data_IF_498651494091
#
_entry.id   IF_498651494091
#
_cell.length_a   1.000
_cell.length_b   1.000
_cell.length_c   1.000
_cell.angle_alpha   90.00
_cell.angle_beta   90.00
_cell.angle_gamma   90.00
#
_symmetry.space_group_name_H-M   'P 1'
#
loop_
_entity.id
_entity.type
_entity.pdbx_description
1 polymer ?
#
# COMPACT_ATOMS: atom_id res chain seq x y z
N UNK A 1 4.67 -25.62 -3.68
CA UNK A 1 4.69 -26.72 -5.13
C UNK A 1 3.55 -27.08 -4.80
N UNK A 2 2.93 -27.06 -5.99
CA UNK A 2 1.07 -27.36 -6.36
C UNK A 2 0.98 -28.67 -6.83
N UNK A 3 0.22 -29.88 -6.72
CA UNK A 3 -0.04 -31.22 -6.49
C UNK A 3 -0.54 -31.17 -7.57
N UNK A 4 0.21 -31.54 -9.11
CA UNK A 4 -0.48 -31.50 -10.04
C UNK A 4 -1.45 -32.83 -10.71
N UNK A 5 -1.29 -34.13 -10.04
CA UNK A 5 -2.57 -34.97 -9.96
C UNK A 5 -3.46 -34.36 -8.79
N UNK A 6 -3.77 -33.70 -8.18
CA UNK A 6 -4.78 -32.89 -7.45
C UNK A 6 -5.27 -31.82 -8.40
N UNK A 7 -4.74 -30.94 -9.43
CA UNK A 7 -4.99 -30.00 -10.50
C UNK A 7 -5.44 -31.07 -11.64
N UNK A 8 -5.10 -32.39 -11.96
CA UNK A 8 -6.05 -33.08 -13.03
C UNK A 8 -6.87 -33.49 -12.49
N UNK A 9 -6.92 -33.99 -10.94
CA UNK A 9 -8.32 -34.79 -10.54
C UNK A 9 -7.97 -36.10 -10.91
N UNK A 10 -6.83 -36.36 -10.83
CA UNK A 10 -6.32 -38.34 -10.78
C UNK A 10 -5.37 -38.53 -9.48
N UNK A 11 -5.48 -39.99 -8.86
CA UNK A 11 -4.86 -39.87 -7.91
C UNK A 11 -3.00 -40.44 -8.44
N UNK A 12 -2.80 -39.94 -7.26
CA UNK A 12 -0.92 -40.09 -7.78
C UNK A 12 -0.32 -41.09 -8.42
N UNK A 13 -0.86 -42.02 -8.27
CA UNK A 13 -0.85 -43.73 -8.88
C UNK A 13 -1.72 -44.21 -10.23
N UNK A 14 -2.07 -42.87 -10.51
CA UNK A 14 -2.64 -43.27 -12.34
C UNK A 14 -1.38 -43.62 -13.12
N UNK A 15 -1.99 -44.20 -14.18
CA UNK A 15 -1.39 -44.85 -14.68
C UNK A 15 -1.05 -43.57 -16.02
N UNK A 16 -0.09 -43.26 -16.84
CA UNK A 16 -0.10 -42.54 -18.02
C UNK A 16 -1.22 -42.64 -18.74
N UNK A 17 -2.16 -43.22 -19.27
CA UNK A 17 -2.90 -42.98 -20.10
C UNK A 17 -4.13 -42.39 -19.13
N UNK A 18 -4.11 -42.54 -18.11
CA UNK A 18 -5.20 -42.17 -17.20
C UNK A 18 -4.74 -40.49 -16.94
N UNK A 19 -3.67 -40.26 -16.61
CA UNK A 19 -3.04 -38.64 -16.88
C UNK A 19 -3.20 -38.16 -18.62
N UNK A 20 -3.32 -39.03 -19.71
CA UNK A 20 -3.45 -38.27 -20.67
C UNK A 20 -4.81 -37.91 -21.20
N UNK A 21 -5.49 -38.35 -20.33
CA UNK A 21 -6.97 -38.97 -20.27
C UNK A 21 -7.27 -37.28 -20.08
N UNK A 22 -6.95 -37.17 -18.30
CA UNK A 22 -7.50 -36.26 -17.73
C UNK A 22 -6.94 -34.63 -18.41
N UNK A 23 -5.99 -34.60 -18.51
CA UNK A 23 -5.23 -33.87 -19.38
C UNK A 23 -6.14 -33.26 -20.37
N UNK A 24 -5.94 -33.95 -21.65
CA UNK A 24 -6.74 -33.66 -22.66
C UNK A 24 -8.03 -33.17 -22.02
N UNK A 25 -8.71 -33.43 -21.43
CA UNK A 25 -10.09 -33.18 -20.84
C UNK A 25 -9.67 -31.54 -20.42
N UNK A 26 -8.87 -31.53 -20.02
CA UNK A 26 -8.77 -30.23 -18.64
C UNK A 26 -8.61 -29.19 -20.16
N UNK A 27 -7.34 -29.70 -20.98
CA UNK A 27 -7.51 -28.55 -21.46
C UNK A 27 -8.18 -27.99 -22.63
N UNK A 28 -9.32 -29.40 -22.96
CA UNK A 28 -10.62 -29.28 -24.14
C UNK A 28 -11.16 -28.00 -23.04
N UNK A 29 -10.98 -28.08 -21.71
CA UNK A 29 -12.26 -27.38 -20.84
C UNK A 29 -11.83 -25.82 -20.80
N UNK A 30 -10.57 -25.62 -20.83
CA UNK A 30 -9.66 -24.45 -20.75
C UNK A 30 -9.22 -23.58 -21.95
N UNK A 31 -9.52 -24.68 -23.05
CA UNK A 31 -8.89 -24.12 -24.59
C UNK A 31 -11.04 -23.37 -24.34
N UNK A 32 -11.97 -23.78 -24.50
CA UNK A 32 -13.20 -23.37 -24.75
C UNK A 32 -13.03 -22.10 -23.70
N UNK A 33 -12.20 -21.67 -22.67
CA UNK A 33 -12.62 -20.25 -21.72
C UNK A 33 -11.89 -19.47 -22.12
N UNK A 34 -10.61 -19.79 -23.10
CA UNK A 34 -9.96 -18.62 -23.72
C UNK A 34 -10.82 -17.74 -24.58
N UNK A 35 -12.37 -18.13 -24.91
CA UNK A 35 -13.08 -17.26 -25.91
C UNK A 35 -14.27 -16.92 -24.66
N UNK A 36 -14.36 -16.69 -23.30
CA UNK A 36 -14.84 -15.94 -22.48
C UNK A 36 -14.88 -14.53 -22.91
N UNK A 37 -16.07 -13.75 -22.44
CA UNK A 37 -16.36 -12.70 -23.06
C UNK A 37 -15.80 -11.63 -22.27
N UNK A 38 -15.80 -12.19 -20.64
CA UNK A 38 -15.09 -11.36 -19.89
C UNK A 38 -13.54 -11.72 -19.89
N UNK A 39 -12.58 -10.25 -20.02
CA UNK A 39 -10.93 -10.47 -20.35
C UNK A 39 -10.75 -11.44 -18.71
N UNK A 40 -10.82 -11.11 -17.67
CA UNK A 40 -10.28 -11.81 -16.20
C UNK A 40 -10.36 -13.42 -16.30
N UNK A 41 -11.34 -13.89 -17.07
CA UNK A 41 -11.69 -15.22 -17.43
C UNK A 41 -10.60 -15.53 -18.39
N UNK A 42 -10.22 -15.10 -19.58
CA UNK A 42 -9.88 -15.46 -20.44
C UNK A 42 -7.96 -15.55 -19.79
N UNK A 43 -7.69 -14.18 -19.04
CA UNK A 43 -6.55 -14.66 -18.48
C UNK A 43 -5.93 -15.38 -17.72
N UNK A 44 -7.29 -16.09 -16.55
CA UNK A 44 -7.14 -17.01 -15.88
C UNK A 44 -6.76 -18.65 -16.80
N UNK A 45 -7.86 -18.63 -17.99
CA UNK A 45 -7.51 -19.55 -18.77
C UNK A 45 -6.40 -19.56 -19.42
N UNK A 46 -5.40 -18.65 -20.05
CA UNK A 46 -4.20 -18.92 -20.62
C UNK A 46 -3.33 -19.27 -19.66
N UNK A 47 -3.29 -18.66 -18.24
CA UNK A 47 -2.53 -18.94 -16.97
C UNK A 47 -2.63 -21.07 -16.82
N UNK A 48 -4.06 -21.15 -16.71
CA UNK A 48 -4.37 -22.73 -16.27
C UNK A 48 -4.24 -23.92 -18.10
N UNK A 49 -3.88 -23.11 -19.03
CA UNK A 49 -3.24 -23.90 -19.85
C UNK A 49 -1.22 -23.96 -19.95
N UNK A 50 -1.01 -22.70 -19.77
CA UNK A 50 0.48 -22.70 -19.62
C UNK A 50 0.96 -23.88 -18.63
N UNK A 51 -0.07 -23.68 -16.84
CA UNK A 51 0.37 -24.90 -16.16
C UNK A 51 0.39 -26.31 -16.55
N UNK A 52 -0.71 -26.38 -17.24
CA UNK A 52 -1.34 -27.90 -18.15
C UNK A 52 -0.05 -28.18 -18.90
N UNK A 53 0.43 -27.63 -19.81
CA UNK A 53 1.60 -27.92 -20.67
C UNK A 53 3.07 -28.35 -19.68
N UNK A 54 3.38 -27.60 -18.79
CA UNK A 54 4.56 -27.86 -17.47
C UNK A 54 3.91 -29.28 -16.93
N UNK A 55 2.46 -29.47 -16.84
CA UNK A 55 2.24 -30.33 -16.18
C UNK A 55 2.18 -31.86 -17.15
N UNK A 56 2.25 -31.72 -18.37
CA UNK A 56 1.90 -32.69 -19.38
C UNK A 56 3.60 -32.73 -19.68
N UNK A 57 4.95 -32.06 -19.43
CA UNK A 57 6.14 -32.28 -19.52
C UNK A 57 7.01 -32.68 -18.60
N UNK A 58 6.25 -32.72 -17.58
CA UNK A 58 6.36 -33.38 -16.29
C UNK A 58 5.89 -34.77 -15.84
N UNK A 59 5.10 -34.83 -15.98
CA UNK A 59 3.91 -36.07 -15.84
C UNK A 59 3.89 -37.46 -17.38
N UNK A 60 4.14 -36.95 -18.25
CA UNK A 60 4.21 -37.67 -19.24
C UNK A 60 5.49 -38.10 -19.36
N UNK A 61 6.53 -37.45 -18.97
CA UNK A 61 8.13 -38.10 -18.97
C UNK A 61 8.64 -39.11 -17.66
N UNK A 62 9.05 -40.30 -17.74
CA UNK A 62 8.50 -41.48 -16.72
C UNK A 62 9.78 -41.05 -15.74
N UNK A 63 10.75 -40.26 -16.16
CA UNK A 63 12.26 -39.83 -15.56
C UNK A 63 11.70 -38.42 -14.94
N UNK A 64 10.97 -37.62 -15.14
CA UNK A 64 10.61 -35.96 -14.64
C UNK A 64 9.84 -36.42 -13.80
N UNK A 65 8.72 -37.56 -13.44
CA UNK A 65 7.76 -37.78 -13.18
C UNK A 65 7.97 -38.50 -12.06
N UNK A 66 8.73 -38.91 -11.82
CA UNK A 66 9.66 -40.04 -10.68
C UNK A 66 10.74 -38.68 -9.89
N UNK A 67 11.31 -37.70 -10.63
CA UNK A 67 12.04 -36.78 -9.55
C UNK A 67 10.88 -35.52 -9.14
N UNK A 68 9.46 -35.10 -9.51
CA UNK A 68 8.48 -34.28 -9.70
C UNK A 68 8.12 -35.38 -8.43
N UNK A 69 7.33 -36.80 -8.25
CA UNK A 69 7.32 -37.69 -7.48
C UNK A 69 7.97 -38.08 -5.86
N UNK A 70 9.09 -37.67 -5.96
CA UNK A 70 10.23 -37.96 -4.73
C UNK A 70 10.10 -36.61 -4.11
N UNK A 71 10.08 -34.95 -4.98
CA UNK A 71 10.04 -33.75 -4.20
C UNK A 71 8.42 -33.78 -3.65
N UNK A 72 7.79 -34.53 -3.95
CA UNK A 72 6.29 -33.95 -3.72
C UNK A 72 6.22 -34.62 -2.17
N UNK A 73 6.85 -36.16 -2.00
CA UNK A 73 6.98 -36.72 -0.94
C UNK A 73 8.26 -36.03 0.08
N UNK A 74 9.01 -35.78 -0.11
CA UNK A 74 9.83 -34.55 1.05
C UNK A 74 9.09 -33.58 1.15
N UNK A 75 8.50 -32.60 0.44
CA UNK A 75 7.09 -31.80 0.90
C UNK A 75 6.31 -32.30 1.39
N UNK A 76 5.37 -33.43 1.57
CA UNK A 76 4.52 -33.66 2.41
C UNK A 76 5.39 -34.17 3.73
N UNK A 77 6.58 -34.91 4.00
CA UNK A 77 7.16 -34.92 4.71
C UNK A 77 7.25 -33.93 5.95
N UNK A 78 7.77 -32.95 5.47
CA UNK A 78 8.60 -31.86 5.83
C UNK A 78 7.13 -31.04 6.36
N UNK A 79 5.77 -30.71 5.64
CA UNK A 79 4.77 -30.50 6.41
C UNK A 79 4.06 -31.14 7.83
N UNK A 80 4.24 -32.78 7.49
CA UNK A 80 4.09 -33.22 8.43
C UNK A 80 5.19 -33.22 9.83
N UNK A 81 6.01 -32.56 9.41
CA UNK A 81 7.34 -32.83 10.71
C UNK A 81 6.68 -31.02 11.15
N UNK A 82 6.37 -30.36 10.33
CA UNK A 82 5.97 -28.76 10.89
C UNK A 82 4.99 -28.66 11.70
N UNK A 83 3.55 -29.74 11.04
CA UNK A 83 2.35 -29.76 11.96
C UNK A 83 2.73 -30.24 13.66
N UNK A 84 3.50 -31.03 13.55
CA UNK A 84 3.73 -31.72 14.79
C UNK A 84 4.77 -30.88 15.99
N UNK A 85 5.96 -30.15 15.20
CA UNK A 85 6.34 -29.04 16.00
C UNK A 85 5.59 -27.58 16.21
N UNK A 86 4.66 -27.38 15.32
CA UNK A 86 3.58 -26.26 16.09
C UNK A 86 2.74 -27.19 16.95
N UNK A 87 2.52 -28.49 17.30
CA UNK A 87 1.62 -29.02 18.51
C UNK A 87 2.59 -29.13 19.23
N UNK A 88 3.39 -29.56 19.59
CA UNK A 88 4.30 -29.51 20.11
C UNK A 88 4.68 -28.42 21.13
N UNK A 89 4.81 -26.89 20.16
CA UNK A 89 4.77 -25.46 20.92
C UNK A 89 3.55 -25.32 21.50
N UNK A 90 2.48 -25.88 21.48
CA UNK A 90 1.25 -25.46 21.52
C UNK A 90 0.98 -25.92 23.33
N UNK A 91 1.38 -27.23 23.52
CA UNK A 91 1.19 -28.48 24.55
C UNK A 91 2.58 -27.56 25.81
N UNK A 92 3.53 -27.31 25.21
CA UNK A 92 4.81 -26.65 26.56
C UNK A 92 4.07 -25.62 26.68
N UNK A 93 3.85 -24.18 25.76
CA UNK A 93 3.14 -23.51 26.51
C UNK A 93 2.14 -23.61 27.86
N UNK A 94 1.28 -24.48 28.02
CA UNK A 94 0.32 -25.08 28.59
C UNK A 94 0.84 -25.80 30.13
N UNK A 95 2.26 -26.28 29.99
CA UNK A 95 2.54 -27.03 30.93
C UNK A 95 3.40 -25.77 32.03
N UNK A 96 4.00 -24.25 31.41
CA UNK A 96 4.30 -23.19 31.99
C UNK A 96 3.54 -22.33 32.77
N UNK A 97 2.10 -22.52 32.12
CA UNK A 97 1.14 -22.23 33.00
C UNK A 97 0.37 -22.72 34.26
N UNK A 98 0.25 -24.26 34.26
CA UNK A 98 0.35 -25.02 35.74
C UNK A 98 1.25 -24.91 36.60
N UNK A 99 2.53 -24.70 36.59
CA UNK A 99 3.68 -24.59 37.32
C UNK A 99 3.52 -23.36 37.91
N UNK A 100 3.14 -21.89 37.29
CA UNK A 100 2.97 -20.62 37.87
C UNK A 100 1.42 -20.39 38.95
N UNK A 101 0.73 -21.34 38.22
CA UNK A 101 -0.61 -21.22 39.48
C UNK A 101 -0.19 -22.06 40.94
N UNK A 102 0.66 -23.12 40.91
CA UNK A 102 0.58 -24.30 41.80
C UNK A 102 1.96 -23.34 42.72
N UNK A 103 2.45 -22.40 42.76
CA UNK A 103 3.06 -21.52 43.63
C UNK A 103 2.68 -20.56 44.44
N UNK A 104 0.77 -19.84 43.82
CA UNK A 104 0.43 -18.99 44.40
C UNK A 104 -0.65 -19.38 45.24
N UNK A 105 -1.44 -20.76 45.13
CA UNK A 105 -2.29 -21.00 46.18
C UNK A 105 -2.04 -21.22 47.37
N UNK A 106 -0.49 -21.32 48.22
CA UNK A 106 -0.25 -21.97 49.52
C UNK A 106 -0.06 -20.19 50.43
N UNK A 107 -0.95 -19.64 49.97
CA UNK A 107 -0.78 -18.30 51.03
C UNK A 107 -1.94 -17.66 51.24
N UNK A 108 -3.32 -18.35 51.16
CA UNK A 108 -4.70 -17.66 51.50
C UNK A 108 -5.21 -18.88 52.36
N UNK A 109 -4.53 -18.96 54.11
CA UNK A 109 -5.83 -19.38 55.24
C UNK A 109 -5.80 -19.11 55.93
N UNK A 110 -6.46 -17.47 56.21
CA UNK A 110 -6.86 -17.50 57.46
C UNK A 110 -7.57 -16.12 57.67
N UNK A 111 -8.89 -15.88 57.27
CA UNK A 111 -10.13 -15.41 58.40
C UNK A 111 -11.33 -15.63 58.01
N UNK A 112 -12.21 -15.54 58.75
CA UNK A 112 -13.22 -15.89 59.39
C UNK A 112 -14.90 -15.87 58.56
N UNK A 113 -15.61 -16.48 57.99
CA UNK A 113 -17.32 -16.30 57.99
C UNK A 113 -18.01 -15.68 59.32
N UNK A 114 -18.40 -14.77 58.60
CA UNK A 114 -19.74 -14.80 59.22
C UNK A 114 -20.73 -13.67 58.15
N UNK A 115 -21.70 -13.77 57.43
CA UNK A 115 -23.14 -12.91 57.16
C UNK A 115 -23.97 -13.80 56.53
N UNK A 116 -24.87 -13.93 56.74
CA UNK A 116 -26.13 -14.88 56.27
C UNK A 116 -26.91 -13.70 54.91
N UNK A 117 -26.86 -14.09 53.77
CA UNK A 117 -27.78 -13.61 52.94
C UNK A 117 -29.20 -14.57 53.10
N UNK A 118 -30.65 -14.14 53.53
CA UNK A 118 -31.14 -14.29 53.07
C UNK A 118 -31.98 -14.46 51.90
N UNK A 119 -32.37 -15.02 51.03
CA UNK A 119 -32.83 -15.21 49.74
C UNK A 119 -33.85 -14.64 49.75
N UNK A 120 -34.71 -13.69 48.42
CA UNK A 120 -36.06 -13.83 47.97
C UNK A 120 -36.10 -13.45 46.70
N UNK A 121 -36.64 -13.59 45.36
CA UNK A 121 -37.34 -14.18 44.45
C UNK A 121 -37.36 -12.48 43.43
N UNK A 122 -37.72 -12.57 41.90
CA UNK A 122 -37.73 -11.73 41.20
C UNK A 122 -39.06 -11.39 40.88
N UNK A 123 -39.30 -10.04 40.62
CA UNK A 123 -41.13 -9.37 40.58
C UNK A 123 -41.12 -8.31 39.15
N UNK A 124 -41.00 -9.15 38.32
CA UNK A 124 -42.04 -8.27 37.33
C UNK A 124 -42.21 -6.79 36.97
N UNK A 125 -42.08 -6.38 35.44
CA UNK A 125 -42.78 -5.41 34.62
C UNK A 125 -43.59 -4.67 34.67
N UNK A 126 -43.20 -3.44 34.26
CA UNK A 126 -44.07 -2.78 33.31
C UNK A 126 -43.69 -1.24 32.73
N UNK A 127 -43.90 -1.15 31.96
CA UNK A 127 -43.52 0.43 30.92
C UNK A 127 -44.63 1.35 31.34
N UNK A 128 -43.99 2.73 31.27
CA UNK A 128 -45.32 3.66 31.00
C UNK A 128 -45.04 5.24 30.11
N UNK A 129 -45.20 5.22 29.72
CA UNK A 129 -45.22 6.46 29.02
C UNK A 129 -44.95 7.70 29.31
N UNK A 130 -45.36 8.61 29.01
CA UNK A 130 -45.95 10.13 29.02
C UNK A 130 -44.55 11.50 29.23
N UNK A 131 -44.37 11.90 28.38
CA UNK A 131 -44.98 13.23 27.53
C UNK A 131 -44.82 14.61 28.29
N UNK A 132 -43.77 15.18 27.34
CA UNK A 132 -44.31 17.01 28.14
C UNK A 132 -44.49 17.39 29.14
N UNK A 133 -44.03 18.20 29.67
CA UNK A 133 -44.46 19.83 29.73
C UNK A 133 -43.40 21.25 29.37
N UNK A 134 -43.51 22.36 28.76
CA UNK A 134 -43.03 23.47 28.62
C UNK A 134 -43.42 24.36 30.08
N UNK A 135 -42.21 24.50 30.56
CA UNK A 135 -42.63 26.56 30.74
C UNK A 135 -41.06 27.33 31.13
N UNK A 136 -40.89 28.47 30.50
CA UNK A 136 -41.02 29.80 30.94
C UNK A 136 -39.82 30.25 31.85
N UNK A 137 -39.08 30.82 31.14
CA UNK A 137 -38.64 32.04 31.67
C UNK A 137 -38.08 32.89 32.71
N UNK A 138 -36.91 33.31 32.29
CA UNK A 138 -36.58 34.64 33.45
C UNK A 138 -35.61 35.31 32.71
N UNK A 139 -35.91 37.12 32.76
CA UNK A 139 -35.09 38.12 31.94
C UNK A 139 -34.77 38.85 33.26
N UNK A 140 -33.57 39.42 32.97
CA UNK A 140 -32.93 40.45 33.44
C UNK A 140 -31.87 41.05 34.56
N UNK A 141 -30.89 41.92 34.64
CA UNK A 141 -31.10 43.02 33.87
C UNK A 141 -29.01 43.31 34.23
N UNK A 142 -28.75 44.73 33.26
CA UNK A 142 -28.37 45.18 32.96
C UNK A 142 -27.14 45.36 34.95
N UNK A 143 -25.94 46.00 33.82
CA UNK A 143 -25.19 46.81 34.96
C UNK A 143 -24.40 47.71 34.55
N UNK A 144 -24.00 49.53 34.39
CA UNK A 144 -23.42 50.09 33.74
C UNK A 144 -22.45 50.85 34.79
N UNK A 145 -21.27 51.29 34.30
CA UNK A 145 -20.57 52.46 35.12
C UNK A 145 -19.29 52.39 34.31
N UNK A 146 -19.31 53.71 33.93
CA UNK A 146 -18.07 54.40 33.42
C UNK A 146 -17.33 55.67 34.37
N UNK A 147 -16.05 55.50 34.36
CA UNK A 147 -15.51 57.09 34.92
C UNK A 147 -14.05 56.39 34.64
N UNK A 148 -12.84 57.09 34.17
CA UNK A 148 -11.86 58.07 33.87
C UNK A 148 -11.36 58.41 35.04
N UNK A 149 -9.73 59.02 34.99
CA UNK A 149 -8.80 59.17 34.03
C UNK A 149 -7.95 59.35 34.33
N UNK A 150 -6.78 59.46 33.80
CA UNK A 150 -5.04 59.76 33.83
C UNK A 150 -4.28 59.56 33.13
N UNK A 151 -3.65 60.78 32.38
CA UNK A 151 -2.90 61.04 31.52
C UNK A 151 -1.08 61.52 32.30
N UNK A 152 -0.49 61.37 31.65
CA UNK A 152 0.46 61.62 30.50
C UNK A 152 1.80 61.32 30.69
N UNK A 153 2.94 61.47 29.58
CA UNK A 153 3.90 62.13 29.13
C UNK A 153 4.20 62.28 27.81
N UNK A 154 4.73 63.08 26.87
CA UNK A 154 5.25 63.22 25.39
C UNK A 154 6.61 63.38 25.84
N UNK A 155 7.07 62.75 24.37
CA UNK A 155 7.78 63.33 23.49
C UNK A 155 8.64 62.17 22.46
N UNK A 156 8.88 62.14 21.56
CA UNK A 156 8.70 62.66 20.30
C UNK A 156 9.50 62.93 18.63
N UNK A 157 8.99 63.25 17.92
CA UNK A 157 9.77 63.09 16.96
C UNK A 157 9.49 61.73 15.62
N UNK A 158 9.44 61.20 14.54
CA UNK A 158 8.20 62.19 13.36
C UNK A 158 8.64 61.40 12.65
N UNK A 159 7.75 60.94 11.40
CA UNK A 159 8.11 61.11 9.87
C UNK A 159 6.86 60.41 8.93
N UNK A 160 6.62 61.90 7.77
CA UNK A 160 5.67 61.22 7.25
C UNK A 160 5.25 60.20 6.71
N UNK A 161 4.20 59.47 6.49
CA UNK A 161 4.07 58.57 5.65
C UNK A 161 2.21 58.69 5.20
N UNK A 162 1.57 58.46 3.72
CA UNK A 162 0.39 58.80 3.51
C UNK A 162 -0.69 57.19 4.20
N UNK A 163 -1.55 57.85 4.80
CA UNK A 163 -2.52 56.71 4.88
C UNK A 163 -3.66 56.15 3.71
N UNK A 164 -3.55 54.71 3.93
CA UNK A 164 -4.73 54.15 3.40
C UNK A 164 -4.50 53.59 1.90
N UNK A 165 -4.00 52.59 1.68
CA UNK A 165 -4.14 51.34 1.10
C UNK A 165 -4.37 50.13 2.15
N UNK A 166 -6.03 50.12 1.61
CA UNK A 166 -6.52 48.57 2.21
C UNK A 166 -6.06 47.71 1.76
N UNK A 167 -5.27 47.15 2.45
CA UNK A 167 -4.63 45.91 2.05
C UNK A 167 -5.37 44.90 2.35
N UNK A 168 -6.46 43.92 1.87
CA UNK A 168 -6.96 42.97 2.05
C UNK A 168 -6.20 42.10 2.45
N UNK A 169 -5.66 41.85 3.66
CA UNK A 169 -5.01 40.85 4.35
C UNK A 169 -5.91 39.75 3.41
N UNK A 170 -5.47 39.37 2.65
CA UNK A 170 -5.97 37.77 1.56
C UNK A 170 -5.64 37.06 3.19
N UNK A 171 -6.65 36.43 3.42
CA UNK A 171 -6.14 35.24 4.17
C UNK A 171 -5.48 34.35 3.45
N UNK A 172 -5.03 34.22 2.89
CA UNK A 172 -3.62 33.09 2.21
C UNK A 172 -4.43 31.47 2.98
N UNK A 173 -4.61 31.17 2.05
CA UNK A 173 -5.56 29.57 2.26
C UNK A 173 -4.72 28.54 3.23
N UNK A 174 -4.15 28.90 4.78
CA UNK A 174 -3.62 28.47 5.68
C UNK A 174 -3.52 26.99 5.23
N UNK A 175 -4.74 26.46 4.90
CA UNK A 175 -5.05 25.06 4.75
C UNK A 175 -4.28 24.45 3.03
N UNK A 176 -4.36 25.06 2.51
CA UNK A 176 -3.51 24.53 1.58
C UNK A 176 -1.61 24.51 1.81
N UNK A 177 -1.22 25.21 2.34
CA UNK A 177 0.40 25.49 3.13
C UNK A 177 0.34 24.00 4.01
N UNK A 178 -0.81 24.00 4.65
CA UNK A 178 -0.86 22.81 5.82
C UNK A 178 -1.06 21.49 5.09
N UNK A 179 -1.58 21.11 3.88
CA UNK A 179 -1.91 20.02 2.89
C UNK A 179 -0.53 19.63 2.64
N UNK A 180 0.35 20.55 1.89
CA UNK A 180 1.59 20.56 1.39
C UNK A 180 2.61 20.22 2.18
N UNK A 181 2.93 20.67 3.58
CA UNK A 181 3.64 20.27 4.68
C UNK A 181 3.40 19.23 4.81
N UNK A 182 1.74 18.63 5.09
CA UNK A 182 1.56 17.55 5.49
C UNK A 182 2.47 16.55 4.98
N UNK A 183 2.21 16.78 3.35
CA UNK A 183 2.67 15.64 2.34
C UNK A 183 4.10 15.51 2.51
N UNK A 184 5.48 16.67 2.32
CA UNK A 184 6.36 16.69 2.24
C UNK A 184 7.16 15.65 4.05
N UNK A 185 5.89 16.35 5.01
CA UNK A 185 6.34 15.49 6.29
C UNK A 185 6.16 13.66 6.01
N UNK A 186 5.15 13.51 5.53
CA UNK A 186 4.69 12.17 4.83
C UNK A 186 5.93 11.13 4.11
N UNK A 187 6.08 12.16 2.94
CA UNK A 187 7.38 11.51 2.61
C UNK A 187 8.82 11.10 3.37
N UNK A 188 9.10 11.87 4.54
CA UNK A 188 9.85 11.46 5.09
C UNK A 188 9.81 10.27 6.11
N UNK A 189 8.41 10.06 6.52
CA UNK A 189 7.72 9.23 7.43
C UNK A 189 7.00 10.22 8.50
N UNK A 190 7.46 11.45 9.01
CA UNK A 190 7.10 12.14 9.72
C UNK A 190 5.16 12.49 9.72
N UNK A 191 5.06 12.50 10.68
CA UNK A 191 3.39 12.85 11.06
C UNK A 191 3.34 14.27 11.57
N UNK A 192 2.19 15.19 10.77
CA UNK A 192 2.35 16.53 11.15
C UNK A 192 2.19 16.65 12.76
N UNK A 193 2.66 17.44 13.19
CA UNK A 193 2.39 17.57 14.94
C UNK A 193 2.98 16.82 15.62
N UNK A 194 4.03 15.57 15.34
CA UNK A 194 4.35 14.53 16.14
C UNK A 194 5.99 14.54 15.85
N UNK A 195 6.44 14.44 17.17
CA UNK A 195 8.35 14.70 17.25
C UNK A 195 8.76 13.30 16.44
N UNK A 196 7.93 12.76 16.18
CA UNK A 196 9.18 11.31 15.69
C UNK A 196 8.68 10.41 14.75
N UNK A 197 9.28 9.43 13.71
CA UNK A 197 8.91 9.10 12.86
C UNK A 197 8.04 8.23 12.54
N UNK A 198 7.61 7.42 11.85
CA UNK A 198 6.95 6.33 12.07
C UNK A 198 7.56 4.85 11.63
N UNK A 199 8.71 5.17 11.59
CA UNK A 199 9.91 3.70 11.84
C UNK A 199 10.73 4.40 13.13
N UNK A 200 10.01 5.09 14.08
CA UNK A 200 11.32 5.32 15.01
C UNK A 200 11.23 4.15 16.48
N UNK A 201 12.06 4.32 17.17
CA UNK A 201 11.83 2.94 17.96
C UNK A 201 11.28 3.50 19.03
N UNK A 202 10.99 2.27 20.60
CA UNK A 202 10.45 2.27 21.19
C UNK A 202 10.92 3.58 22.02
N UNK A 203 12.19 3.37 22.03
CA UNK A 203 12.92 4.22 23.07
C UNK A 203 13.32 5.41 22.69
N UNK A 204 12.91 6.19 21.55
CA UNK A 204 12.80 7.26 20.87
C UNK A 204 11.71 7.83 20.97
N UNK A 205 10.24 6.82 21.42
CA UNK A 205 9.34 7.41 21.41
C UNK A 205 8.98 8.26 23.12
N UNK A 206 9.44 6.81 23.85
CA UNK A 206 9.44 6.99 25.21
C UNK A 206 10.05 8.23 25.59
N UNK A 207 11.37 8.50 25.04
CA UNK A 207 12.18 9.83 25.27
C UNK A 207 11.42 11.08 24.88
N UNK A 208 10.39 11.20 23.87
CA UNK A 208 10.07 11.96 23.41
C UNK A 208 8.77 12.47 24.08
N UNK A 209 7.94 11.34 24.22
CA UNK A 209 6.91 11.50 24.60
C UNK A 209 6.21 11.03 26.21
N UNK A 210 7.41 10.10 26.95
CA UNK A 210 6.74 9.64 27.99
C UNK A 210 6.07 8.18 27.37
N UNK A 211 6.24 6.94 28.80
CA UNK A 211 5.52 6.45 27.91
C UNK A 211 3.88 6.15 28.05
N UNK A 212 3.30 5.14 27.09
CA UNK A 212 1.79 5.32 26.78
C UNK A 212 1.45 5.14 28.23
N UNK A 213 0.05 6.16 28.20
CA UNK A 213 -1.19 5.51 29.27
C UNK A 213 -1.83 4.01 29.33
N UNK A 214 -1.79 3.79 27.92
CA UNK A 214 -2.42 2.80 27.66
C UNK A 214 -1.80 1.37 26.66
N UNK A 215 -1.36 0.73 26.91
CA UNK A 215 -0.35 0.02 26.30
C UNK A 215 -0.95 -1.90 26.25
N UNK A 216 -1.92 -1.89 24.97
CA UNK A 216 -2.45 -2.68 24.49
C UNK A 216 -1.88 -3.14 23.35
N UNK A 217 -1.41 -4.78 23.05
CA UNK A 217 -0.90 -5.23 21.65
C UNK A 217 -1.32 -5.04 20.62
N UNK A 218 -2.93 -5.25 20.70
CA UNK A 218 -3.79 -5.20 19.74
C UNK A 218 -4.63 -3.74 19.38
N UNK A 219 -4.63 -3.14 20.45
CA UNK A 219 -4.75 -1.81 19.99
C UNK A 219 -4.12 -0.98 19.76
N UNK A 220 -3.30 -1.09 19.72
CA UNK A 220 -1.54 0.18 19.87
C UNK A 220 -1.30 1.11 21.34
N UNK A 221 -0.28 1.24 21.22
CA UNK A 221 -0.47 2.13 22.10
C UNK A 221 -0.55 3.77 21.95
N UNK A 222 -1.28 4.20 23.41
CA UNK A 222 -1.69 5.77 22.94
C UNK A 222 -1.21 6.64 24.05
N UNK A 223 -1.24 7.71 23.35
CA UNK A 223 -1.04 9.07 24.10
C UNK A 223 -2.05 10.29 24.81
N UNK A 224 -3.55 9.52 24.92
CA UNK A 224 -4.62 10.58 25.10
C UNK A 224 -4.23 11.60 25.44
N UNK A 225 -3.36 12.11 26.25
CA UNK A 225 -2.75 13.49 26.95
C UNK A 225 -1.87 14.30 26.07
N UNK A 226 -1.26 14.20 24.88
CA UNK A 226 -0.37 14.75 23.96
C UNK A 226 -1.84 15.74 23.11
N UNK A 227 -0.86 16.87 22.18
CA UNK A 227 -1.95 17.03 21.46
C UNK A 227 -0.69 16.90 20.23
N UNK A 228 -0.95 16.55 19.27
CA UNK A 228 -2.29 15.64 18.92
C UNK A 228 -2.18 14.21 19.98
N UNK A 229 -3.64 14.26 19.55
CA UNK A 229 -3.93 12.38 20.05
C UNK A 229 -3.16 11.63 18.92
N UNK A 230 -2.17 10.74 19.33
CA UNK A 230 -1.31 9.36 19.01
C UNK A 230 -2.05 8.49 19.60
N UNK A 231 -2.11 7.42 18.54
CA UNK A 231 -1.69 5.79 18.92
C UNK A 231 -1.05 5.29 18.10
N UNK A 232 -0.01 4.15 18.22
CA UNK A 232 0.89 3.82 17.49
C UNK A 232 0.95 2.50 17.92
N UNK A 233 0.74 1.72 16.30
CA UNK A 233 0.47 0.43 16.34
C UNK A 233 2.05 -0.27 16.05
N UNK A 234 2.33 -1.45 16.43
CA UNK A 234 3.54 -1.92 16.58
C UNK A 234 3.76 -3.25 16.18
N UNK A 235 4.32 -3.97 15.07
CA UNK A 235 4.72 -4.85 14.88
C UNK A 235 5.96 -5.83 15.95
N UNK A 236 5.81 -6.30 16.31
CA UNK A 236 7.06 -7.13 17.44
C UNK A 236 8.51 -6.30 16.96
N UNK A 237 8.72 -6.05 16.04
CA UNK A 237 10.30 -6.03 15.58
C UNK A 237 10.30 -3.67 15.52
N UNK A 238 8.98 -3.13 15.06
CA UNK A 238 9.49 -1.96 14.23
C UNK A 238 7.62 -1.00 14.68
N UNK A 239 7.67 -0.25 14.86
CA UNK A 239 6.36 0.63 14.62
C UNK A 239 5.96 0.52 13.09
N UNK A 240 4.91 0.32 12.97
CA UNK A 240 3.98 -0.11 11.53
C UNK A 240 3.11 1.06 11.15
N UNK A 241 2.70 2.00 12.29
CA UNK A 241 1.74 3.03 12.09
C UNK A 241 2.02 3.83 13.10
N UNK A 242 1.97 5.47 12.58
CA UNK A 242 1.55 6.54 13.89
C UNK A 242 0.02 6.82 13.10
N UNK A 243 -0.74 7.31 14.29
CA UNK A 243 -2.31 7.76 13.79
C UNK A 243 -2.24 8.91 14.55
N UNK A 244 -3.39 9.72 13.68
CA UNK A 244 -3.43 11.32 14.26
C UNK A 244 -4.92 11.67 14.49
N UNK A 245 -5.68 11.31 15.30
CA UNK A 245 -6.81 11.38 15.58
C UNK A 245 -7.12 12.66 15.85
N UNK A 246 -7.85 13.32 15.31
CA UNK A 246 -8.73 14.81 15.37
C UNK A 246 -9.77 14.74 16.37
N UNK A 247 -10.59 13.95 16.85
CA UNK A 247 -12.06 13.55 16.75
C UNK A 247 -12.23 13.48 18.30
N UNK A 248 -11.00 13.70 19.38
CA UNK A 248 -11.45 14.08 20.83
C UNK A 248 -11.24 15.31 20.90
N UNK A 249 -12.90 16.36 21.24
CA UNK A 249 -12.68 17.73 22.19
C UNK A 249 -11.93 17.35 23.63
N UNK A 250 -10.71 17.12 23.31
CA UNK A 250 -9.68 17.14 24.95
C UNK A 250 -9.18 18.59 24.67
N UNK A 251 -9.87 19.70 25.47
CA UNK A 251 -9.43 20.88 25.70
C UNK A 251 -10.04 21.80 24.30
N UNK A 252 -11.67 21.48 23.84
CA UNK A 252 -11.42 22.69 23.22
C UNK A 252 -10.63 23.31 22.00
N UNK A 253 -9.90 22.12 21.34
CA UNK A 253 -8.63 22.92 20.49
C UNK A 253 -9.10 22.08 19.45
N UNK A 254 -8.86 23.11 17.75
CA UNK A 254 -9.48 22.90 16.32
C UNK A 254 -9.10 21.40 16.38
N UNK A 255 -10.07 20.43 15.37
CA UNK A 255 -9.97 19.68 14.08
C UNK A 255 -9.07 19.95 13.26
N UNK A 256 -8.25 19.19 12.30
CA UNK A 256 -7.74 19.35 11.59
C UNK A 256 -8.66 20.08 10.43
N UNK A 257 -8.13 21.50 10.16
CA UNK A 257 -9.01 21.89 8.85
C UNK A 257 -9.25 21.56 8.00
N UNK A 258 -8.56 20.95 7.61
CA UNK A 258 -8.13 20.44 6.31
C UNK A 258 -9.31 19.64 5.72
N UNK A 259 -10.15 20.18 4.07
CA UNK A 259 -10.58 19.55 3.52
C UNK A 259 -10.42 18.62 2.67
N UNK A 260 -11.08 17.42 2.29
CA UNK A 260 -10.48 16.62 1.60
C UNK A 260 -10.08 17.04 0.44
N UNK A 261 -10.93 18.41 -0.51
CA UNK A 261 -10.45 18.94 -1.63
C UNK A 261 -8.71 19.59 -1.68
N UNK A 262 -8.43 19.93 -0.38
CA UNK A 262 -6.96 20.04 -0.02
C UNK A 262 -5.98 19.33 -0.62
N UNK A 263 -6.23 18.02 0.40
CA UNK A 263 -5.40 17.13 0.47
C UNK A 263 -5.67 16.47 -1.22
N UNK A 264 -6.93 16.48 -2.03
CA UNK A 264 -6.23 15.43 -3.06
C UNK A 264 -5.52 17.03 -4.33
N UNK A 265 -5.43 18.05 -3.60
CA UNK A 265 -5.00 19.18 -4.65
C UNK A 265 -3.59 18.82 -4.45
N UNK A 266 -3.05 18.53 -3.26
CA UNK A 266 -1.84 18.37 -3.02
C UNK A 266 -0.70 17.20 -3.16
N UNK A 267 -1.77 16.53 -2.94
CA UNK A 267 -1.70 14.85 -3.30
C UNK A 267 -1.75 14.20 -4.53
N UNK A 268 -2.64 14.67 -5.35
CA UNK A 268 -3.35 13.92 -6.12
C UNK A 268 -4.50 12.92 -6.45
N UNK A 269 -4.99 13.12 -7.53
CA UNK A 269 -6.70 11.83 -7.69
C UNK A 269 -5.56 10.72 -7.10
N UNK A 270 -4.08 10.24 -7.24
CA UNK A 270 -3.17 9.03 -7.03
C UNK A 270 -3.66 7.99 -5.84
N UNK A 271 -4.80 8.22 -4.93
CA UNK A 271 -4.96 7.22 -3.77
C UNK A 271 -5.57 6.13 -4.26
N UNK A 272 -4.98 4.99 -3.73
CA UNK A 272 -6.07 3.75 -3.50
C UNK A 272 -7.21 3.73 -2.07
N UNK A 273 -8.23 3.86 -2.92
CA UNK A 273 -9.93 4.20 -2.58
C UNK A 273 -10.22 3.19 -1.59
N UNK A 274 -10.32 3.32 -0.25
CA UNK A 274 -10.92 1.74 0.37
C UNK A 274 -12.39 2.47 0.71
N UNK A 275 -13.47 1.58 -0.19
CA UNK A 275 -14.49 2.09 0.48
C UNK A 275 -14.53 0.64 1.78
N UNK A 276 -13.90 1.28 3.21
CA UNK A 276 -14.50 0.71 4.25
C UNK A 276 -15.28 1.40 5.01
N UNK A 277 -16.69 1.21 4.58
CA UNK A 277 -17.97 2.10 5.64
C UNK A 277 -17.86 1.71 7.13
N UNK A 278 -16.75 2.13 7.52
CA UNK A 278 -16.53 1.72 9.36
C UNK A 278 -17.95 1.98 10.00
N UNK A 279 -19.07 1.97 9.57
CA UNK A 279 -20.61 2.10 9.77
C UNK A 279 -21.14 3.08 10.16
N UNK A 280 -20.24 3.70 9.98
CA UNK A 280 -20.17 5.73 10.53
C UNK A 280 -19.95 6.21 9.13
N UNK A 281 -19.96 6.18 8.08
CA UNK A 281 -20.32 6.51 6.67
C UNK A 281 -18.57 7.63 6.61
N UNK A 282 -17.54 7.13 7.18
CA UNK A 282 -16.13 7.58 7.16
C UNK A 282 -15.94 6.52 5.96
N UNK A 283 -14.73 7.67 5.09
CA UNK A 283 -14.09 7.46 4.01
C UNK A 283 -12.61 7.02 4.31
N UNK A 284 -11.85 6.49 3.78
CA UNK A 284 -10.78 6.36 3.80
C UNK A 284 -9.69 5.73 2.15
N UNK A 285 -8.95 7.11 2.47
CA UNK A 285 -8.20 7.65 1.48
C UNK A 285 -6.39 7.05 1.56
N UNK A 286 -5.92 6.25 0.88
CA UNK A 286 -4.68 5.47 1.24
C UNK A 286 -3.93 6.55 0.14
N UNK A 287 -2.50 6.51 0.50
CA UNK A 287 -1.87 7.84 -0.88
C UNK A 287 -0.29 6.96 -0.36
N UNK A 288 0.38 5.95 -1.72
CA UNK A 288 1.75 5.18 -1.58
C UNK A 288 2.63 6.45 -1.63
N UNK A 289 3.82 6.52 -0.80
CA UNK A 289 4.69 7.42 -0.91
C UNK A 289 5.92 6.62 -1.58
N UNK A 290 7.38 7.54 -1.68
CA UNK A 290 8.31 6.41 -1.92
C UNK A 290 8.83 5.32 -1.22
N UNK A 291 8.94 5.59 -0.07
CA UNK A 291 9.35 4.92 1.33
C UNK A 291 8.18 5.17 2.45
N UNK A 292 7.17 5.45 2.35
CA UNK A 292 6.28 5.27 3.66
C UNK A 292 4.76 5.57 2.74
N UNK A 293 3.45 5.03 3.37
CA UNK A 293 2.22 5.57 3.01
C UNK A 293 1.66 6.47 3.89
N UNK A 294 0.32 6.82 3.44
CA UNK A 294 -0.02 8.10 4.15
C UNK A 294 -1.69 7.16 3.90
N UNK A 295 -2.65 7.04 4.65
CA UNK A 295 -3.90 6.83 5.44
C UNK A 295 -4.75 8.12 5.77
N UNK A 296 -5.60 9.00 4.64
CA UNK A 296 -6.33 9.67 5.77
C UNK A 296 -7.46 8.85 5.56
N UNK A 297 -8.28 9.55 7.45
CA UNK A 297 -9.85 9.42 7.67
C UNK A 297 -10.71 10.38 7.39
N UNK A 298 -11.91 10.38 6.25
CA UNK A 298 -12.44 11.56 5.77
C UNK A 298 -13.93 11.66 6.18
N UNK A 299 -14.68 12.35 6.62
CA UNK A 299 -16.08 12.20 6.93
C UNK A 299 -16.67 13.89 7.06
N UNK A 300 -17.71 13.75 6.19
CA UNK A 300 -18.47 14.70 5.51
C UNK A 300 -17.56 16.11 4.58
N UNK A 301 -16.49 15.11 3.83
CA UNK A 301 -15.55 16.13 3.30
C UNK A 301 -14.27 16.77 4.09
N UNK A 302 -14.03 16.18 4.91
CA UNK A 302 -13.33 16.50 6.50
C UNK A 302 -11.98 15.71 6.45
N UNK A 303 -10.94 15.87 6.57
CA UNK A 303 -10.17 15.05 7.26
C UNK A 303 -10.34 14.64 8.88
N UNK A 304 -10.60 13.88 9.01
CA UNK A 304 -11.13 13.39 10.72
C UNK A 304 -9.54 12.51 11.55
N UNK A 305 -8.73 11.64 10.41
CA UNK A 305 -7.62 11.00 10.96
C UNK A 305 -6.81 10.98 9.88
N UNK A 306 -5.47 11.11 10.12
CA UNK A 306 -4.15 10.73 9.40
C UNK A 306 -3.24 9.47 9.80
N UNK A 307 -3.03 8.67 9.10
CA UNK A 307 -1.90 7.75 9.86
C UNK A 307 -0.88 7.70 8.72
N UNK A 308 0.16 7.68 8.92
CA UNK A 308 1.82 7.50 8.44
C UNK A 308 2.47 6.10 8.74
N UNK A 309 3.03 5.05 7.85
CA UNK A 309 3.81 3.95 8.18
C UNK A 309 4.39 3.72 7.01
N UNK A 310 5.02 2.20 7.32
CA UNK A 310 5.59 1.85 6.03
C UNK A 310 4.50 1.01 5.43
N UNK A 311 4.70 0.98 4.06
CA UNK A 311 3.50 0.64 3.13
C UNK A 311 3.11 -0.76 3.89
N UNK A 312 4.15 -1.60 3.91
CA UNK A 312 3.97 -3.20 4.22
C UNK A 312 3.27 -3.21 5.67
N UNK A 313 2.80 -2.28 6.74
CA UNK A 313 2.07 -1.89 7.68
C UNK A 313 1.10 -1.84 7.07
N UNK A 314 0.72 -1.20 6.65
CA UNK A 314 -0.81 -0.90 6.13
C UNK A 314 -1.66 -2.21 5.63
N UNK A 315 -2.57 -2.95 6.02
CA UNK A 315 -2.97 -3.89 5.37
C UNK A 315 -2.82 -4.19 3.82
N UNK A 316 -2.38 -5.08 3.16
CA UNK A 316 -2.28 -5.49 1.56
C UNK A 316 -3.64 -4.88 1.34
N UNK A 317 -3.60 -4.17 0.84
CA UNK A 317 -4.91 -3.22 0.10
C UNK A 317 -5.39 -4.01 -1.22
N UNK A 318 -5.57 -5.49 -1.25
CA UNK A 318 -5.76 -6.68 -2.43
C UNK A 318 -6.77 -5.53 -3.21
N UNK A 319 -7.64 -4.69 -2.75
CA UNK A 319 -8.44 -4.11 -3.32
C UNK A 319 -8.36 -2.62 -3.90
N UNK A 320 -7.20 -2.52 -4.85
CA UNK A 320 -7.30 -1.77 -6.19
C UNK A 320 -7.96 -2.97 -7.17
N UNK A 321 -9.16 -2.80 -6.66
CA UNK A 321 -10.05 -3.21 -8.06
C UNK A 321 -9.53 -2.43 -9.15
N UNK A 322 -8.87 -2.73 -10.30
CA UNK A 322 -8.89 -1.79 -11.18
C UNK A 322 -10.00 -1.52 -11.76
N UNK A 323 -10.12 -0.09 -11.98
CA UNK A 323 -11.33 0.44 -13.37
C UNK A 323 -11.85 -0.60 -14.15
N UNK A 324 -13.53 -0.60 -14.06
CA UNK A 324 -13.87 -1.61 -14.90
C UNK A 324 -13.46 -1.18 -16.60
N UNK A 325 -12.39 -0.38 -16.47
CA UNK A 325 -12.62 0.53 -18.22
C UNK A 325 -10.84 -0.71 -18.05
N UNK A 326 -10.47 -1.29 -19.54
CA UNK A 326 -9.52 -1.80 -19.89
C UNK A 326 -8.27 -1.33 -19.92
N UNK A 327 -8.41 0.13 -20.10
CA UNK A 327 -7.11 0.99 -19.80
C UNK A 327 -6.33 1.34 -18.64
N UNK A 328 -7.13 1.26 -18.12
CA UNK A 328 -7.25 1.74 -16.60
C UNK A 328 -6.81 0.03 -15.75
N UNK A 329 -7.21 -0.96 -16.33
CA UNK A 329 -6.45 -2.12 -15.81
C UNK A 329 -4.96 -2.58 -16.34
N UNK A 330 -4.67 -1.92 -17.44
CA UNK A 330 -3.52 -2.19 -18.70
C UNK A 330 -2.58 -1.31 -17.64
N UNK A 331 -2.90 -0.20 -17.34
CA UNK A 331 -1.98 0.80 -16.68
C UNK A 331 -1.19 0.12 -15.34
N UNK A 332 -2.70 -0.32 -14.46
CA UNK A 332 -1.85 -0.82 -13.18
C UNK A 332 -1.36 -2.16 -13.07
N UNK A 333 -1.94 -3.43 -14.49
CA UNK A 333 -0.53 -4.55 -14.81
C UNK A 333 0.81 -3.99 -15.27
N UNK A 334 0.82 -3.05 -15.87
CA UNK A 334 2.47 -2.33 -15.66
C UNK A 334 2.32 -1.95 -14.61
N UNK A 335 2.21 -1.20 -13.66
CA UNK A 335 2.63 -1.07 -12.85
C UNK A 335 2.83 -1.90 -11.67
N UNK A 336 2.15 -3.18 -11.67
CA UNK A 336 2.08 -4.48 -10.61
C UNK A 336 3.46 -5.35 -11.03
N UNK A 337 3.30 -5.45 -12.72
CA UNK A 337 4.34 -6.13 -13.44
C UNK A 337 5.96 -5.41 -12.83
N UNK A 338 6.29 -3.90 -13.35
CA UNK A 338 7.36 -3.30 -13.19
C UNK A 338 7.96 -3.01 -11.29
N UNK A 339 6.84 -3.14 -10.39
CA UNK A 339 7.28 -3.77 -9.00
C UNK A 339 7.83 -4.99 -9.17
N UNK A 340 7.65 -6.11 -9.68
CA UNK A 340 8.28 -7.23 -9.38
C UNK A 340 10.08 -6.92 -10.68
N UNK A 341 9.58 -5.80 -11.29
CA UNK A 341 11.09 -6.05 -12.24
C UNK A 341 10.62 -6.34 -14.15
N UNK A 342 9.59 -6.79 -13.80
CA UNK A 342 8.70 -7.69 -14.84
C UNK A 342 8.57 -7.15 -15.79
N UNK A 343 7.59 -7.51 -17.20
CA UNK A 343 7.05 -7.02 -18.28
C UNK A 343 6.56 -8.06 -19.10
N UNK A 344 4.80 -7.42 -19.52
CA UNK A 344 4.17 -8.92 -20.47
C UNK A 344 4.86 -9.18 -21.48
N UNK A 345 4.71 -10.20 -20.94
CA UNK A 345 4.80 -11.38 -22.01
C UNK A 345 6.69 -11.61 -22.43
N UNK A 346 7.62 -11.15 -21.14
CA UNK A 346 9.04 -11.13 -21.20
C UNK A 346 8.92 -12.00 -19.80
N UNK A 347 9.90 -13.43 -19.90
CA UNK A 347 9.42 -14.37 -18.92
C UNK A 347 10.51 -14.00 -17.66
N UNK A 348 11.47 -13.18 -18.62
CA UNK A 348 12.68 -12.59 -17.59
C UNK A 348 12.17 -11.03 -16.27
N UNK A 349 12.88 -11.47 -15.40
CA UNK A 349 12.65 -10.04 -14.71
C UNK A 349 13.74 -9.75 -14.21
N UNK A 350 14.47 -8.25 -14.28
CA UNK A 350 15.53 -7.84 -13.60
C UNK A 350 15.88 -8.06 -12.69
N UNK A 351 17.72 -8.68 -13.30
CA UNK A 351 18.38 -9.44 -12.17
C UNK A 351 18.61 -10.31 -12.60
N UNK A 352 18.14 -11.19 -13.62
CA UNK A 352 17.69 -12.42 -14.21
C UNK A 352 19.58 -12.77 -14.95
N UNK A 353 19.86 -13.66 -14.52
CA UNK A 353 21.21 -13.90 -15.48
C UNK A 353 21.42 -14.24 -17.20
N UNK A 354 22.53 -13.44 -17.81
CA UNK A 354 22.43 -14.03 -19.08
C UNK A 354 22.68 -15.47 -19.67
N UNK A 355 23.58 -15.93 -18.67
CA UNK A 355 23.27 -17.15 -19.72
C UNK A 355 22.12 -18.15 -19.03
N UNK A 356 20.96 -17.76 -18.31
CA UNK A 356 19.71 -18.37 -18.47
C UNK A 356 18.65 -17.66 -19.58
N UNK A 357 19.07 -16.66 -20.00
CA UNK A 357 18.24 -15.95 -20.93
C UNK A 357 18.44 -16.46 -22.34
N UNK A 358 19.92 -16.98 -22.36
CA UNK A 358 20.60 -17.37 -24.13
C UNK A 358 20.06 -18.96 -23.94
N UNK A 359 20.11 -19.47 -23.13
CA UNK A 359 19.56 -20.95 -22.99
C UNK A 359 17.92 -21.13 -22.92
N UNK A 360 17.46 -19.86 -22.89
CA UNK A 360 15.98 -20.53 -23.40
C UNK A 360 15.32 -19.64 -23.92
N UNK A 361 16.35 -18.27 -24.94
CA UNK A 361 15.35 -17.69 -26.12
C UNK A 361 16.88 -17.78 -27.04
N UNK A 362 16.70 -19.07 -27.49
CA UNK A 362 18.00 -19.92 -28.37
C UNK A 362 17.34 -18.76 -29.33
N UNK A 363 18.18 -18.86 -30.32
CA UNK A 363 18.33 -17.90 -32.01
C UNK A 363 18.04 -16.15 -31.66
N UNK A 364 18.61 -15.59 -30.26
CA UNK A 364 18.32 -14.49 -30.15
C UNK A 364 19.75 -13.56 -30.83
N UNK A 365 19.37 -12.27 -31.59
CA UNK A 365 20.51 -11.18 -32.02
C UNK A 365 20.87 -10.55 -30.70
N UNK A 366 22.21 -10.78 -30.57
CA UNK A 366 23.08 -10.22 -29.51
C UNK A 366 23.26 -8.66 -30.58
N UNK A 367 23.99 -7.90 -29.92
CA UNK A 367 24.70 -6.67 -29.90
C UNK A 367 25.11 -5.77 -28.98
N UNK A 368 26.45 -5.44 -28.88
CA UNK A 368 27.09 -4.53 -28.04
C UNK A 368 28.75 -4.86 -27.83
N UNK A 369 29.37 -3.80 -27.20
CA UNK A 369 31.05 -4.18 -26.84
C UNK A 369 30.63 -5.13 -25.08
N UNK A 370 31.90 -4.96 -24.65
CA UNK A 370 32.01 -6.36 -23.50
C UNK A 370 32.35 -5.06 -22.28
N UNK A 371 30.19 -5.38 -21.45
CA UNK A 371 29.89 -4.35 -21.07
C UNK A 371 28.71 -3.83 -20.69
N UNK A 372 28.11 -4.09 -21.86
CA UNK A 372 26.61 -3.52 -22.24
C UNK A 372 26.42 -4.09 -23.52
N UNK A 373 25.91 -5.24 -23.21
CA UNK A 373 24.62 -6.29 -24.13
C UNK A 373 23.19 -6.23 -23.87
N UNK A 374 23.44 -6.09 -25.54
CA UNK A 374 21.90 -5.67 -25.71
C UNK A 374 21.15 -7.00 -26.22
N UNK A 375 20.58 -7.55 -25.88
CA UNK A 375 19.55 -9.47 -26.81
C UNK A 375 18.43 -8.54 -27.09
N UNK A 376 18.56 -9.52 -28.29
CA UNK A 376 16.36 -8.96 -29.16
C UNK A 376 15.93 -10.73 -29.31
N UNK A 377 14.77 -10.19 -29.12
CA UNK A 377 13.97 -11.88 -29.04
C UNK A 377 12.76 -11.04 -29.62
N UNK A 378 12.34 -11.28 -31.30
CA UNK A 378 10.97 -10.92 -31.78
C UNK A 378 11.02 -9.33 -31.65
N UNK A 379 10.00 -8.53 -30.70
CA UNK A 379 10.03 -7.38 -30.28
C UNK A 379 10.13 -7.02 -29.06
N UNK A 380 10.70 -8.17 -28.09
CA UNK A 380 10.88 -7.69 -26.75
C UNK A 380 12.98 -7.36 -26.94
N UNK A 381 13.07 -6.87 -26.08
CA UNK A 381 14.54 -6.01 -25.69
C UNK A 381 14.98 -6.23 -24.12
N UNK A 382 15.97 -7.07 -23.97
CA UNK A 382 16.85 -6.91 -22.84
C UNK A 382 17.89 -6.40 -22.91
N UNK A 383 18.20 -5.46 -21.81
CA UNK A 383 20.08 -4.97 -21.46
C UNK A 383 20.47 -5.83 -20.57
N UNK A 384 21.78 -6.02 -19.94
CA UNK A 384 22.73 -6.62 -19.27
C UNK A 384 23.46 -5.58 -18.59
N UNK A 385 23.91 -5.55 -17.76
CA UNK A 385 24.65 -4.89 -16.90
C UNK A 385 25.99 -5.62 -16.92
N UNK A 386 27.26 -5.30 -16.38
CA UNK A 386 28.80 -5.57 -15.75
C UNK A 386 28.43 -6.64 -15.03
N UNK A 387 27.55 -7.18 -14.42
CA UNK A 387 27.27 -8.47 -13.85
C UNK A 387 26.55 -9.86 -14.99
N UNK A 388 26.25 -9.22 -15.75
CA UNK A 388 25.54 -10.16 -16.97
C UNK A 388 24.07 -10.38 -16.51
N UNK A 389 23.68 -9.34 -15.93
CA UNK A 389 22.53 -9.67 -15.21
C UNK A 389 21.28 -8.76 -15.77
N UNK A 390 20.41 -8.95 -16.39
CA UNK A 390 19.51 -8.01 -16.67
C UNK A 390 18.74 -6.96 -16.20
N UNK A 391 19.20 -5.95 -17.06
CA UNK A 391 19.33 -4.35 -15.55
C UNK A 391 18.26 -3.49 -16.81
N UNK A 392 17.88 -4.01 -17.84
CA UNK A 392 16.66 -3.10 -18.59
C UNK A 392 15.78 -4.49 -19.38
N UNK A 393 14.36 -4.26 -19.50
CA UNK A 393 13.21 -4.98 -20.24
C UNK A 393 12.66 -3.31 -20.85
N UNK A 394 12.59 -3.84 -21.98
CA UNK A 394 11.45 -2.97 -22.93
C UNK A 394 10.70 -3.71 -24.31
N UNK A 395 10.10 -3.44 -25.44
CA UNK A 395 9.60 -3.65 -26.71
C UNK A 395 10.55 -2.79 -27.88
N UNK A 396 10.51 -2.79 -28.70
CA UNK A 396 10.94 -2.24 -30.25
C UNK A 396 9.81 -1.62 -30.38
N UNK A 397 9.07 -2.74 -30.24
CA UNK A 397 7.67 -1.94 -30.47
C UNK A 397 6.50 -2.24 -29.44
N UNK A 398 5.44 -1.15 -28.93
CA UNK A 398 4.52 -1.18 -27.75
C UNK A 398 3.52 -2.26 -28.30
N UNK A 399 3.21 -3.22 -27.21
CA UNK A 399 2.51 -4.42 -27.75
C UNK A 399 0.79 -3.88 -28.27
N UNK A 400 0.40 -4.63 -28.86
CA UNK A 400 -1.09 -3.69 -29.26
C UNK A 400 -2.28 -3.49 -28.26
N UNK A 401 -1.82 -4.43 -26.87
CA UNK A 401 -2.70 -4.15 -25.83
C UNK A 401 -2.56 -2.87 -24.96
N UNK A 402 -1.22 -2.39 -25.26
CA UNK A 402 -0.55 -1.19 -24.94
C UNK A 402 -0.93 0.20 -25.76
N UNK A 403 -0.97 0.13 -26.74
CA UNK A 403 -1.54 1.22 -28.07
C UNK A 403 -2.52 2.30 -27.54
N UNK A 404 -3.54 1.66 -27.16
CA UNK A 404 -4.56 2.26 -26.72
C UNK A 404 -4.23 2.88 -25.30
N UNK A 405 -3.29 3.24 -24.62
CA UNK A 405 -3.45 3.60 -23.08
C UNK A 405 -2.43 5.50 -23.43
N UNK A 406 -3.69 5.91 -22.96
CA UNK A 406 -3.40 7.56 -22.93
C UNK A 406 -2.19 7.70 -21.98
N UNK A 407 -1.50 8.65 -22.24
CA UNK A 407 -0.29 9.14 -20.87
C UNK A 407 -1.35 9.77 -20.10
N UNK A 408 -2.20 10.68 -19.79
CA UNK A 408 -3.51 11.05 -19.18
C UNK A 408 -3.29 10.13 -18.13
N UNK A 409 -3.77 8.68 -18.01
CA UNK A 409 -4.65 7.83 -17.90
C UNK A 409 -2.80 7.30 -16.66
N UNK A 410 -1.89 7.22 -17.53
CA UNK A 410 -1.04 6.62 -16.89
C UNK A 410 -0.28 7.83 -15.85
N UNK A 411 -0.53 9.24 -16.01
CA UNK A 411 -0.17 10.20 -14.70
C UNK A 411 -1.24 9.70 -13.75
N UNK A 412 -2.15 9.53 -13.84
CA UNK A 412 -3.42 9.28 -12.87
C UNK A 412 -2.81 8.23 -11.63
N UNK A 413 -2.19 7.07 -12.06
CA UNK A 413 -2.01 6.39 -11.92
C UNK A 413 -0.78 5.90 -10.98
N UNK A 414 0.33 6.28 -12.00
CA UNK A 414 2.01 6.05 -11.91
C UNK A 414 1.99 7.31 -11.12
N UNK A 415 1.06 8.65 -10.96
CA UNK A 415 1.59 10.17 -10.14
C UNK A 415 1.86 10.97 -10.80
N UNK A 416 3.37 11.89 -10.29
CA UNK A 416 3.70 12.28 -10.62
C UNK A 416 5.33 12.05 -11.16
N UNK A 417 5.85 12.31 -12.20
CA UNK A 417 6.94 11.85 -12.77
C UNK A 417 7.92 12.49 -11.87
N UNK A 418 9.38 11.69 -10.96
CA UNK A 418 10.09 12.30 -10.65
C UNK A 418 11.57 12.80 -11.77
N UNK A 419 11.14 12.70 -13.23
CA UNK A 419 12.03 13.29 -14.11
C UNK A 419 11.53 13.69 -15.39
N UNK A 420 11.32 14.36 -16.16
CA UNK A 420 10.89 14.46 -17.56
C UNK A 420 12.15 14.77 -18.31
N UNK A 421 12.31 14.47 -19.60
CA UNK A 421 13.05 14.69 -20.35
C UNK A 421 11.95 14.80 -21.86
N UNK A 422 12.38 16.10 -22.30
CA UNK A 422 11.82 15.86 -23.58
C UNK A 422 12.74 16.43 -24.66
N UNK A 423 12.20 15.55 -25.65
CA UNK A 423 13.19 15.99 -27.54
C UNK A 423 12.41 16.25 -28.20
N UNK A 424 12.17 17.39 -28.88
CA UNK A 424 11.22 17.79 -30.17
C UNK A 424 9.95 17.43 -29.86
N UNK A 425 9.34 16.38 -30.38
CA UNK A 425 8.18 15.66 -30.51
C UNK A 425 7.81 14.39 -29.51
N UNK A 426 9.20 13.89 -28.33
CA UNK A 426 9.21 12.89 -27.78
C UNK A 426 9.23 13.62 -26.25
N UNK A 427 8.71 12.69 -25.65
CA UNK A 427 8.69 13.16 -24.07
C UNK A 427 9.35 11.89 -23.17
N UNK A 428 10.03 11.65 -22.11
CA UNK A 428 10.47 10.28 -21.92
C UNK A 428 9.88 11.07 -19.90
N UNK A 429 8.94 10.19 -19.27
CA UNK A 429 8.66 10.74 -18.19
C UNK A 429 9.23 9.34 -17.22
N UNK A 430 9.86 9.48 -15.80
CA UNK A 430 10.34 8.90 -15.36
C UNK A 430 9.55 8.62 -13.82
N UNK A 431 9.53 7.27 -13.48
CA UNK A 431 9.10 7.04 -12.53
C UNK A 431 9.67 6.24 -11.64
N UNK A 432 10.40 6.87 -10.50
CA UNK A 432 10.98 5.51 -9.59
C UNK A 432 9.81 5.24 -8.90
N UNK A 433 10.20 3.60 -8.93
CA UNK A 433 9.22 2.90 -8.51
C UNK A 433 10.11 1.76 -7.45
N UNK A 434 9.72 1.64 -6.20
CA UNK A 434 10.78 0.76 -5.71
C UNK A 434 12.56 0.63 -5.60
N UNK A 435 12.49 -0.76 -6.45
CA UNK A 435 13.79 -1.50 -6.54
C UNK A 435 13.97 -0.51 -8.47
N UNK A 436 12.94 -0.03 -9.02
CA UNK A 436 12.89 -0.40 -10.48
C UNK A 436 12.56 0.97 -10.64
N UNK A 437 12.92 1.37 -11.81
CA UNK A 437 12.47 2.93 -12.64
C UNK A 437 11.45 2.19 -13.98
N UNK A 438 10.70 3.14 -14.46
CA UNK A 438 9.48 2.69 -15.28
C UNK A 438 9.77 3.70 -16.22
N UNK A 439 10.26 4.11 -17.17
CA UNK A 439 9.88 5.03 -18.23
C UNK A 439 9.32 4.88 -18.68
N UNK A 440 8.32 5.75 -19.30
CA UNK A 440 7.51 6.09 -20.68
C UNK A 440 7.97 7.38 -21.52
N UNK A 441 7.84 6.50 -22.43
CA UNK A 441 7.78 7.55 -24.12
C UNK A 441 6.75 7.71 -24.25
N UNK A 442 6.60 8.83 -24.97
CA UNK A 442 5.63 9.67 -25.10
C UNK A 442 5.62 10.25 -26.62
N UNK A 443 4.87 10.74 -27.58
CA UNK A 443 4.73 11.32 -28.39
C UNK A 443 3.14 12.24 -28.57
N UNK A 444 3.28 13.73 -28.76
CA UNK A 444 2.15 14.07 -29.19
C UNK A 444 1.62 14.11 -30.56
N UNK A 445 0.41 13.87 -30.74
CA UNK A 445 -0.49 13.42 -31.80
C UNK A 445 -0.76 14.66 -32.18
N UNK A 446 -0.04 15.23 -33.37
CA UNK A 446 0.07 16.61 -33.91
C UNK A 446 -1.30 17.34 -34.65
N UNK A 447 -2.41 16.01 -34.90
CA UNK A 447 -3.75 17.11 -34.55
C UNK A 447 -4.77 17.00 -33.74
N UNK A 448 -4.29 15.68 -32.86
CA UNK A 448 -5.49 16.24 -31.44
C UNK A 448 -4.51 17.15 -30.45
N UNK A 449 -3.04 17.16 -30.25
CA UNK A 449 -3.00 17.53 -29.70
C UNK A 449 -2.45 16.82 -28.21
N UNK A 450 -2.67 15.43 -28.09
CA UNK A 450 -2.76 14.65 -27.29
C UNK A 450 -1.55 13.75 -27.46
N UNK A 451 -1.32 13.59 -26.18
CA UNK A 451 0.15 12.70 -25.32
C UNK A 451 -0.36 11.12 -25.61
N UNK A 452 0.52 10.66 -26.30
CA UNK A 452 0.22 8.81 -26.44
C UNK A 452 1.52 8.11 -26.10
N UNK A 453 1.44 7.29 -25.47
CA UNK A 453 2.30 6.09 -24.94
C UNK A 453 2.97 5.57 -26.35
N UNK A 454 4.37 5.83 -26.55
CA UNK A 454 4.66 4.88 -28.08
C UNK A 454 5.44 3.79 -27.10
N UNK A 455 6.09 3.86 -26.24
CA UNK A 455 6.97 2.99 -25.57
C UNK A 455 7.24 3.29 -24.11
N UNK A 456 7.25 2.21 -23.39
CA UNK A 456 7.86 2.04 -21.68
C UNK A 456 9.12 0.98 -21.74
N UNK A 457 9.72 1.27 -20.79
CA UNK A 457 10.23 0.06 -20.30
C UNK A 457 10.85 0.32 -18.58
N UNK A 458 10.72 -1.33 -18.13
CA UNK A 458 11.50 -1.28 -16.82
C UNK A 458 12.92 -1.10 -16.77
N UNK A 459 13.70 -0.78 -16.07
CA UNK A 459 15.13 -0.42 -15.37
C UNK A 459 15.33 -0.81 -14.37
N UNK A 460 16.43 -1.36 -13.70
CA UNK A 460 17.38 -0.99 -12.33
C UNK A 460 17.47 0.47 -11.89
N UNK A 461 17.23 0.89 -10.18
CA UNK A 461 17.90 2.30 -10.12
C UNK A 461 19.13 2.36 -10.09
N UNK A 462 20.03 1.44 -9.59
CA UNK A 462 21.50 1.29 -9.52
C UNK A 462 22.35 1.96 -10.56
N UNK A 463 21.71 1.62 -11.86
CA UNK A 463 22.40 2.24 -12.73
C UNK A 463 22.61 3.63 -12.86
N UNK A 464 22.11 4.76 -12.70
CA UNK A 464 22.45 5.92 -12.92
C UNK A 464 23.66 6.86 -12.67
N UNK A 465 24.91 5.66 -12.32
CA UNK A 465 26.11 6.10 -12.58
C UNK A 465 27.18 5.64 -13.89
N UNK A 466 26.50 5.00 -14.81
CA UNK A 466 27.13 4.73 -16.09
C UNK A 466 27.18 6.09 -17.12
N UNK A 467 28.04 6.51 -17.91
CA UNK A 467 28.13 7.09 -18.39
C UNK A 467 27.27 6.78 -20.59
N UNK A 468 26.52 7.84 -20.54
CA UNK A 468 25.71 7.80 -21.81
C UNK A 468 27.26 8.42 -22.36
N UNK A 469 27.77 7.15 -23.60
CA UNK A 469 28.23 7.82 -24.68
C UNK A 469 27.47 8.17 -25.33
N UNK A 470 27.66 9.39 -26.15
CA UNK A 470 26.67 9.98 -27.25
C UNK A 470 27.39 9.92 -28.14
N UNK A 471 28.42 8.87 -28.64
CA UNK A 471 29.03 8.52 -29.89
C UNK A 471 28.20 7.59 -30.46
N UNK A 472 27.53 6.51 -30.28
CA UNK A 472 26.46 5.87 -30.46
C UNK A 472 24.99 6.17 -31.27
N UNK A 473 25.06 7.33 -31.33
CA UNK A 473 23.45 8.41 -32.22
C UNK A 473 24.52 8.71 -33.42
N UNK A 474 25.55 8.77 -34.14
CA UNK A 474 26.09 8.57 -35.12
C UNK A 474 25.67 7.93 -36.66
#
# INVERSE_FOLDING_TARGET
MDNYYQILGVPENADVEEIQKALLKQLRLWNHRLNAPTLSRRQEAERMIELLEEIKETLMDEKKRNEYDAKLKQFEEERKTAKVLEQSKENDGNQEKQQSVSSFEEKIESEPKDLEIEALEPGKEQAKSVSLTEKRFYKHPWFVGSILAGLLIVFGLGWLLPTKFGMKTGSQNVSASEAREIKELAMQGKIYGVPFKADATWEEISKSWGMPKNSNQEAGSQWPNKNPYVEVFSDPKMIGKVCKISNKKVGGKKQLSLSWQEIKKEFGDQFVYRIGDDGKGGQFYFYRLPSYAVEFAVQNGKVIAMQVGKEHCFPKYEGIKPGKDLETQLVYEIRELSRHGKMYGIPFSIGTPYNFVVKEWQNSEETGASGSRTLYYQDKVLQFDHENKVCQLSYREIPKRYQSISFSKVRQIFGTPQKIESNSNISTYIYDYYAHRVEFVTSVDKKTGEEKVISFKVVTTCQSGYYFDPSLNQ
#
